data_IF_657135399342
#
_entry.id   IF_657135399342
#
_cell.length_a   1.000
_cell.length_b   1.000
_cell.length_c   1.000
_cell.angle_alpha   90.00
_cell.angle_beta   90.00
_cell.angle_gamma   90.00
#
_symmetry.space_group_name_H-M   'P 1'
#
loop_
_entity.id
_entity.type
_entity.pdbx_description
1 polymer ?
#
# COMPACT_ATOMS: atom_id res chain seq x y z
N UNK A 1 12.55 -14.87 7.40
CA UNK A 1 12.64 -16.27 7.52
C UNK A 1 11.49 -16.23 6.35
N UNK A 2 12.40 -17.23 5.11
CA UNK A 2 10.94 -17.23 3.76
C UNK A 2 9.97 -18.14 3.99
N UNK A 3 8.47 -17.90 3.15
CA UNK A 3 8.10 -19.55 3.17
C UNK A 3 8.54 -19.93 1.79
N UNK A 4 8.88 -21.52 2.39
CA UNK A 4 9.01 -22.36 1.36
C UNK A 4 7.88 -22.52 0.66
N UNK A 5 7.76 -22.87 -0.47
CA UNK A 5 6.38 -23.68 -1.19
C UNK A 5 7.28 -25.03 -1.29
N UNK A 6 6.40 -25.76 -0.90
CA UNK A 6 6.35 -27.67 -0.66
C UNK A 6 6.30 -28.38 -2.24
N UNK A 7 5.91 -27.28 -3.52
CA UNK A 7 6.05 -28.35 -4.34
C UNK A 7 7.14 -28.01 -5.27
N UNK A 8 7.91 -26.80 -4.99
CA UNK A 8 8.97 -26.20 -6.03
C UNK A 8 10.40 -26.30 -5.31
N UNK A 9 10.57 -26.30 -4.06
CA UNK A 9 11.50 -25.53 -3.19
C UNK A 9 11.68 -24.30 -2.99
N UNK A 10 11.17 -23.46 -4.03
CA UNK A 10 11.64 -21.89 -4.06
C UNK A 10 10.91 -21.00 -2.34
N UNK A 11 11.86 -20.68 -1.91
CA UNK A 11 11.82 -19.81 -0.52
C UNK A 11 11.56 -17.96 -1.41
N UNK A 12 10.43 -18.03 -0.89
CA UNK A 12 9.94 -16.97 -1.51
C UNK A 12 10.68 -15.90 -0.12
N UNK A 13 11.27 -14.96 -0.87
CA UNK A 13 11.69 -13.93 -0.04
C UNK A 13 10.52 -12.93 0.76
N UNK A 14 10.16 -12.99 1.86
CA UNK A 14 9.12 -11.92 2.74
C UNK A 14 10.08 -10.23 2.86
N UNK A 15 9.27 -9.34 2.49
CA UNK A 15 10.00 -8.24 2.26
C UNK A 15 8.94 -7.53 3.20
N UNK A 16 9.64 -6.48 4.10
CA UNK A 16 8.85 -5.80 4.92
C UNK A 16 8.90 -4.30 4.21
N UNK A 17 7.40 -3.76 3.99
CA UNK A 17 7.17 -2.66 2.91
C UNK A 17 5.94 -1.59 4.34
N UNK A 18 6.70 -0.49 4.43
CA UNK A 18 6.54 0.44 5.04
C UNK A 18 5.94 1.91 4.30
N UNK A 19 4.11 2.23 4.95
CA UNK A 19 3.63 3.06 4.61
C UNK A 19 4.43 4.32 4.34
N UNK A 20 4.47 4.32 2.68
CA UNK A 20 5.30 6.15 2.58
C UNK A 20 4.60 6.87 2.75
N UNK A 21 5.20 8.55 2.19
CA UNK A 21 4.36 9.49 2.56
C UNK A 21 4.30 9.68 0.79
N UNK A 22 4.78 8.62 -0.16
CA UNK A 22 4.53 8.96 -1.37
C UNK A 22 3.39 8.47 -1.86
N UNK A 23 2.59 7.14 -1.05
CA UNK A 23 2.00 5.76 -0.64
C UNK A 23 0.33 6.67 -0.33
N UNK A 24 0.71 7.39 0.64
CA UNK A 24 -0.40 8.42 1.22
C UNK A 24 -0.53 9.48 0.09
N UNK A 25 0.52 10.08 -0.59
CA UNK A 25 0.08 11.14 -1.64
C UNK A 25 -0.67 10.96 -2.87
N UNK A 26 -0.34 9.61 -3.27
CA UNK A 26 -0.95 8.41 -4.17
C UNK A 26 -2.14 8.03 -4.11
N UNK A 27 -3.09 8.09 -2.57
CA UNK A 27 -4.10 7.20 -2.30
C UNK A 27 -4.98 9.21 -2.26
N UNK A 28 -4.28 9.70 -2.13
CA UNK A 28 -5.36 11.25 -1.66
C UNK A 28 -5.56 11.94 -3.43
N UNK A 29 -4.67 11.38 -4.76
CA UNK A 29 -4.70 11.74 -5.75
C UNK A 29 -6.01 10.48 -6.20
N UNK A 30 -5.75 9.59 -6.08
CA UNK A 30 -6.94 8.60 -6.69
C UNK A 30 -7.94 8.89 -6.20
N UNK A 31 -8.29 8.74 -4.96
CA UNK A 31 -9.50 9.47 -4.06
C UNK A 31 -10.15 10.75 -5.21
N UNK A 32 -8.97 11.93 -5.48
CA UNK A 32 -9.96 12.94 -6.34
C UNK A 32 -10.47 12.75 -7.33
N UNK A 33 -9.40 11.46 -8.45
CA UNK A 33 -9.98 10.71 -9.71
C UNK A 33 -11.14 9.68 -9.41
N UNK A 34 -11.48 8.85 -8.54
CA UNK A 34 -12.21 7.82 -8.12
C UNK A 34 -12.02 6.72 -8.58
N UNK A 35 -11.21 6.68 -9.53
CA UNK A 35 -10.73 5.59 -10.27
C UNK A 35 -9.70 6.04 -11.81
N UNK A 36 -8.84 5.05 -11.67
CA UNK A 36 -7.83 5.36 -12.94
C UNK A 36 -6.89 5.04 -13.39
N UNK A 37 -6.62 4.89 -14.10
CA UNK A 37 -4.96 3.99 -14.81
C UNK A 37 -3.59 4.96 -14.54
N UNK A 38 -2.40 3.76 -14.35
CA UNK A 38 -1.39 4.81 -14.60
C UNK A 38 -1.09 6.15 -15.42
N UNK A 39 -1.72 5.87 -16.34
CA UNK A 39 -1.55 7.53 -17.74
C UNK A 39 -2.38 8.64 -16.58
N UNK A 40 -3.73 8.14 -16.46
CA UNK A 40 -4.56 9.15 -16.12
C UNK A 40 -4.77 9.77 -14.54
N UNK A 41 -3.50 8.95 -14.01
CA UNK A 41 -2.96 9.36 -12.20
C UNK A 41 -1.49 10.39 -12.64
N UNK A 42 -1.13 9.81 -13.45
CA UNK A 42 -0.15 10.92 -13.67
C UNK A 42 1.11 10.38 -13.04
N UNK A 43 0.91 8.76 -12.65
CA UNK A 43 2.46 7.90 -11.72
C UNK A 43 3.27 7.68 -13.02
N UNK A 44 4.65 7.99 -12.70
CA UNK A 44 5.95 7.63 -13.01
C UNK A 44 5.81 6.09 -12.85
N UNK A 45 7.03 5.42 -13.33
CA UNK A 45 6.92 4.14 -13.00
C UNK A 45 7.58 3.86 -11.51
N UNK A 46 8.27 4.53 -10.85
CA UNK A 46 8.70 4.68 -9.40
C UNK A 46 7.18 4.54 -8.69
N UNK A 47 6.85 5.99 -8.82
CA UNK A 47 5.30 6.15 -7.99
C UNK A 47 4.21 4.60 -8.35
N UNK A 48 4.51 4.52 -9.72
CA UNK A 48 3.36 3.64 -10.25
C UNK A 48 3.82 2.05 -9.19
N UNK A 49 5.07 1.69 -8.81
CA UNK A 49 5.48 0.46 -8.35
C UNK A 49 5.60 0.21 -6.78
N UNK A 50 5.48 1.83 -6.39
CA UNK A 50 4.70 1.77 -4.74
C UNK A 50 3.76 2.16 -3.92
N UNK A 51 3.04 2.93 -5.69
CA UNK A 51 1.26 3.01 -5.43
C UNK A 51 0.42 1.87 -5.35
N UNK A 52 0.95 1.00 -6.28
CA UNK A 52 0.73 -0.68 -6.26
C UNK A 52 0.67 -1.36 -4.93
N UNK A 53 1.55 -1.53 -3.87
CA UNK A 53 1.86 -1.57 -2.85
C UNK A 53 0.36 -1.48 -1.52
N UNK A 54 -0.10 -0.29 -1.94
CA UNK A 54 -0.82 0.48 -1.15
C UNK A 54 -2.27 -1.43 -0.77
N UNK A 55 -2.21 -2.04 -1.90
CA UNK A 55 -3.24 -3.42 -1.86
C UNK A 55 -2.65 -3.98 -0.82
N UNK A 56 -1.14 -4.14 0.01
CA UNK A 56 -1.47 -5.14 0.90
C UNK A 56 -1.69 -4.18 2.23
N UNK A 57 -2.03 -3.17 2.42
CA UNK A 57 -3.07 -2.69 3.39
C UNK A 57 -4.35 -2.56 2.82
N UNK A 58 -4.84 -2.76 1.84
CA UNK A 58 -6.17 -3.49 1.26
C UNK A 58 -6.78 -1.69 0.81
N UNK A 59 -5.97 -0.56 0.99
CA UNK A 59 -6.42 0.67 0.59
C UNK A 59 -6.93 1.18 -0.89
N UNK A 60 -6.22 0.30 -1.22
CA UNK A 60 -6.84 0.05 -3.15
C UNK A 60 -6.97 -1.36 -3.54
N UNK A 61 -7.58 -1.49 -4.67
CA UNK A 61 -8.07 -2.29 -5.34
C UNK A 61 -7.51 -2.32 -7.08
N UNK A 62 -7.72 -3.09 -7.64
CA UNK A 62 -6.81 -3.39 -9.02
C UNK A 62 -8.81 -3.68 -8.96
N UNK A 63 -9.15 -2.99 -10.67
CA UNK A 63 -10.36 -3.33 -11.44
C UNK A 63 -9.86 -3.32 -12.75
N UNK A 64 -10.82 -4.12 -13.93
CA UNK A 64 -10.48 -4.49 -15.13
C UNK A 64 -10.15 -3.38 -15.56
N UNK A 65 -9.19 -3.49 -16.93
CA UNK A 65 -8.29 -3.10 -17.89
C UNK A 65 -7.19 -2.13 -16.94
N UNK A 66 -6.58 -2.35 -16.15
CA UNK A 66 -5.42 -1.75 -15.62
C UNK A 66 -5.72 -0.51 -14.56
N UNK A 67 -6.82 -0.82 -14.34
CA UNK A 67 -7.76 0.64 -13.40
C UNK A 67 -7.97 0.37 -12.43
N UNK A 68 -7.08 1.39 -11.11
CA UNK A 68 -7.49 1.51 -9.62
C UNK A 68 -8.28 2.09 -8.99
N UNK A 69 -8.40 1.76 -8.00
CA UNK A 69 -10.05 2.46 -7.62
C UNK A 69 -9.67 2.60 -6.09
N UNK A 70 -9.87 3.38 -5.12
CA UNK A 70 -9.49 3.25 -3.73
C UNK A 70 -11.16 2.21 -3.25
N UNK A 71 -10.81 1.60 -2.25
CA UNK A 71 -11.28 0.83 -1.85
C UNK A 71 -12.54 1.60 -0.15
N UNK A 72 -13.31 1.22 0.48
CA UNK A 72 -13.95 1.98 1.57
C UNK A 72 -13.23 1.87 2.50
N UNK A 73 -12.19 1.11 3.02
CA UNK A 73 -11.03 1.48 4.07
C UNK A 73 -9.95 2.50 3.43
N UNK A 74 -9.50 2.44 2.10
CA UNK A 74 -9.00 3.34 2.21
C UNK A 74 -9.40 5.14 2.08
N UNK A 75 -10.91 5.01 1.80
CA UNK A 75 -11.98 6.53 2.27
C UNK A 75 -11.91 6.43 3.86
N UNK A 76 -12.23 5.50 4.47
CA UNK A 76 -12.28 5.44 5.69
C UNK A 76 -10.69 5.74 6.26
N UNK A 77 -9.52 5.38 5.74
CA UNK A 77 -8.32 5.49 6.13
C UNK A 77 -7.82 7.33 5.86
N UNK A 78 -8.39 7.82 5.07
CA UNK A 78 -7.59 9.18 4.67
C UNK A 78 -8.77 9.96 5.11
N UNK A 79 -10.14 9.70 5.85
CA UNK A 79 -10.56 10.36 6.84
C UNK A 79 -10.35 10.44 8.25
N UNK A 80 -9.57 9.27 8.63
CA UNK A 80 -9.05 9.58 9.88
C UNK A 80 -9.65 7.68 10.92
N UNK A 81 -10.74 8.01 10.07
CA UNK A 81 -11.65 6.83 11.15
C UNK A 81 -10.87 5.41 11.19
N UNK A 82 -10.23 5.08 10.37
CA UNK A 82 -9.54 3.75 11.06
C UNK A 82 -8.33 4.05 10.56
N UNK A 83 -7.22 3.52 11.64
CA UNK A 83 -5.61 3.01 11.64
C UNK A 83 -5.62 1.75 10.56
N UNK A 84 -4.16 2.03 10.25
CA UNK A 84 -3.46 0.75 9.83
C UNK A 84 -1.71 0.77 10.25
N UNK A 85 -1.50 -0.95 9.79
CA UNK A 85 -0.26 -1.03 10.42
C UNK A 85 0.77 0.19 9.47
N UNK A 86 1.67 0.51 10.11
CA UNK A 86 2.78 0.99 9.22
C UNK A 86 3.70 0.31 8.77
N UNK A 87 3.85 -0.71 9.03
CA UNK A 87 4.81 -1.76 7.72
C UNK A 87 3.64 -3.25 7.71
N UNK A 88 4.05 -3.78 6.60
CA UNK A 88 3.55 -4.84 6.48
C UNK A 88 4.73 -6.04 5.87
N UNK A 89 4.22 -7.23 5.96
CA UNK A 89 5.50 -8.14 5.20
C UNK A 89 4.50 -8.67 4.42
N UNK A 90 5.23 -9.21 3.31
CA UNK A 90 4.51 -9.63 1.87
C UNK A 90 5.79 -10.49 1.66
N UNK A 91 5.08 -11.61 1.31
CA UNK A 91 5.90 -12.61 0.36
C UNK A 91 5.05 -13.16 -1.19
N UNK A 92 5.70 -13.40 -1.92
CA UNK A 92 4.82 -13.70 -3.14
C UNK A 92 3.48 -13.17 -3.74
N UNK A 93 3.45 -11.59 -3.57
CA UNK A 93 2.50 -10.61 -3.87
C UNK A 93 0.79 -11.04 -2.49
N UNK A 94 1.99 -11.82 -1.65
CA UNK A 94 0.61 -11.68 -0.72
C UNK A 94 0.63 -10.78 0.45
N UNK A 95 -0.07 -10.83 1.72
CA UNK A 95 0.33 -10.73 2.86
C UNK A 95 0.33 -11.08 4.12
N UNK A 96 1.61 -11.68 4.40
CA UNK A 96 2.46 -12.71 5.30
C UNK A 96 1.76 -12.32 7.17
N UNK A 97 2.33 -11.12 7.38
CA UNK A 97 2.16 -10.63 8.82
C UNK A 97 1.75 -8.94 8.52
N UNK A 98 2.05 -8.60 9.06
CA UNK A 98 1.62 -7.08 9.52
C UNK A 98 2.20 -6.80 11.40
N UNK A 99 2.85 -5.20 11.16
CA UNK A 99 3.08 -4.81 12.55
C UNK A 99 2.09 -3.94 12.83
N UNK A 100 1.81 -4.75 14.03
CA UNK A 100 0.86 -4.73 15.11
C UNK A 100 0.81 -3.79 16.33
N UNK A 101 2.25 -3.56 16.01
CA UNK A 101 2.68 -2.58 17.76
C UNK A 101 2.73 -1.18 16.72
N UNK A 102 3.11 -0.66 15.38
CA UNK A 102 3.23 0.74 15.16
C UNK A 102 1.74 0.95 13.79
N UNK A 103 0.39 1.23 14.60
CA UNK A 103 -0.40 1.62 13.99
C UNK A 103 -0.38 3.27 13.52
N UNK A 104 -0.93 3.83 11.94
CA UNK A 104 -0.41 5.48 11.74
C UNK A 104 -1.90 6.19 11.24
N UNK A 105 -2.04 6.93 11.41
CA UNK A 105 -3.29 7.49 11.05
C UNK A 105 -2.49 7.89 9.33
N UNK A 106 -3.34 8.89 7.95
CA UNK A 106 -2.50 9.63 7.00
C UNK A 106 -1.32 10.34 8.05
N UNK A 107 -2.00 11.57 8.17
CA UNK A 107 -1.31 12.78 9.12
C UNK A 107 -0.45 12.42 9.45
N UNK A 108 0.09 11.26 10.72
CA UNK A 108 1.04 10.74 10.86
C UNK A 108 2.30 10.20 10.23
N UNK A 109 1.97 9.23 8.84
CA UNK A 109 2.64 9.46 7.50
C UNK A 109 3.10 10.11 7.05
N UNK A 110 2.09 11.51 6.56
CA UNK A 110 2.78 12.76 6.03
C UNK A 110 3.36 13.46 6.92
N UNK A 111 3.46 13.62 8.24
CA UNK A 111 4.49 14.16 8.94
C UNK A 111 5.67 13.82 8.96
N UNK A 112 6.02 12.42 9.43
CA UNK A 112 7.15 11.77 9.97
C UNK A 112 8.54 12.51 9.23
N UNK A 113 8.98 13.37 8.53
CA UNK A 113 10.17 14.13 8.25
C UNK A 113 10.55 15.35 8.92
N UNK A 114 10.34 15.66 10.23
CA UNK A 114 11.05 16.14 11.52
C UNK A 114 11.82 15.37 12.35
N UNK A 115 12.21 14.35 11.88
CA UNK A 115 13.35 13.82 12.85
C UNK A 115 13.78 12.49 11.99
N UNK A 116 15.25 13.47 11.37
CA UNK A 116 16.17 11.78 10.45
C UNK A 116 17.74 12.91 10.49
#
# INVERSE_FOLDING_TARGET
MGATCESCGQTATVRRYTLSRSMVSGLIKLRRWGSGSRQELGLTGVEYSVFQKLTYWGLIEKREAGHWRITGRGEDFLDGDVLVPRAVYAAAGQVVAVDEDEMVSPRDVLRYELAA
#
